data_IF_810110280937
#
_entry.id   IF_810110280937
#
_cell.length_a   1.000
_cell.length_b   1.000
_cell.length_c   1.000
_cell.angle_alpha   90.00
_cell.angle_beta   90.00
_cell.angle_gamma   90.00
#
_symmetry.space_group_name_H-M   'P 1'
#
loop_
_entity.id
_entity.type
_entity.pdbx_description
1 polymer ?
#
# COMPACT_ATOMS: atom_id res chain seq x y z
N UNK A 1 16.57 4.41 -13.44
CA UNK A 1 16.95 5.42 -12.98
C UNK A 1 16.68 6.29 -12.23
N UNK A 2 17.54 7.29 -11.54
CA UNK A 2 17.36 8.47 -10.54
C UNK A 2 18.13 9.63 -11.31
N UNK A 3 17.77 11.02 -10.70
CA UNK A 3 18.44 12.23 -10.77
C UNK A 3 19.12 12.52 -9.60
N UNK A 4 20.69 12.51 -9.25
CA UNK A 4 21.51 12.51 -8.17
C UNK A 4 21.59 13.79 -7.64
N UNK A 5 21.13 14.80 -8.47
CA UNK A 5 21.07 16.35 -8.44
C UNK A 5 19.39 16.70 -7.85
N UNK A 6 18.67 16.18 -7.74
CA UNK A 6 17.32 16.16 -7.62
C UNK A 6 16.69 16.17 -5.90
N UNK A 7 15.93 16.42 -5.58
CA UNK A 7 15.36 16.15 -4.64
C UNK A 7 15.00 15.10 -3.84
N UNK A 8 15.29 14.27 -3.00
CA UNK A 8 14.60 12.92 -2.13
C UNK A 8 13.41 12.82 -2.34
N UNK A 9 12.27 12.45 -2.58
CA UNK A 9 11.11 11.98 -2.16
C UNK A 9 10.47 12.59 -0.45
N UNK A 10 10.98 12.01 0.40
CA UNK A 10 11.00 12.10 1.98
C UNK A 10 10.97 13.66 2.03
N UNK A 11 12.05 14.34 1.11
CA UNK A 11 12.05 15.64 1.51
C UNK A 11 10.86 16.41 1.13
N UNK A 12 10.41 15.82 -0.10
CA UNK A 12 8.98 16.64 -0.96
C UNK A 12 7.95 16.32 -0.31
N UNK A 13 7.74 14.93 -0.08
CA UNK A 13 6.76 14.60 0.60
C UNK A 13 6.59 15.41 2.14
N UNK A 14 7.36 15.43 2.80
CA UNK A 14 7.19 16.52 4.20
C UNK A 14 7.06 17.32 4.09
N UNK A 15 8.01 18.59 2.93
CA UNK A 15 7.35 19.76 2.61
C UNK A 15 6.03 19.82 2.60
N UNK A 16 5.28 18.59 1.43
CA UNK A 16 3.83 18.58 0.99
C UNK A 16 2.54 18.33 1.69
N UNK A 17 3.42 17.26 2.54
CA UNK A 17 2.19 17.66 3.93
C UNK A 17 2.23 18.45 4.70
N UNK A 18 2.84 19.55 5.03
CA UNK A 18 3.20 20.63 5.82
C UNK A 18 2.59 21.48 5.47
N UNK A 19 2.64 22.13 4.15
CA UNK A 19 2.15 23.53 3.48
C UNK A 19 1.25 23.16 2.28
N UNK A 20 0.79 22.15 1.93
CA UNK A 20 -0.10 21.74 0.98
C UNK A 20 -1.72 22.33 1.42
N UNK A 21 -2.27 23.33 0.64
CA UNK A 21 -3.46 23.49 0.99
C UNK A 21 -4.45 23.13 0.00
N UNK A 22 -4.10 22.43 -1.00
CA UNK A 22 -4.63 21.86 -1.97
C UNK A 22 -4.38 20.61 -2.64
N UNK A 23 -4.53 19.92 -3.17
CA UNK A 23 -4.22 18.49 -4.01
C UNK A 23 -3.05 19.25 -5.33
N UNK A 24 -3.57 20.26 -5.82
CA UNK A 24 -2.73 21.05 -6.77
C UNK A 24 -0.99 21.38 -5.91
N UNK A 25 -1.22 22.03 -4.72
CA UNK A 25 -0.14 22.86 -4.53
C UNK A 25 0.57 21.34 -3.87
N UNK A 26 0.16 20.33 -3.49
CA UNK A 26 0.62 18.62 -2.86
C UNK A 26 1.87 18.50 -4.35
N UNK A 27 0.83 18.27 -5.52
CA UNK A 27 1.69 17.93 -7.05
C UNK A 27 2.47 18.89 -6.91
N UNK A 28 2.22 20.36 -7.24
CA UNK A 28 3.30 21.48 -7.57
C UNK A 28 4.63 21.34 -6.44
N UNK A 29 4.53 20.86 -5.26
CA UNK A 29 5.71 20.69 -4.33
C UNK A 29 6.62 19.29 -4.57
N UNK A 30 5.66 18.46 -5.07
CA UNK A 30 5.95 17.08 -5.44
C UNK A 30 6.61 16.94 -6.41
N UNK A 31 6.24 17.84 -7.37
CA UNK A 31 6.84 17.83 -8.93
C UNK A 31 8.07 18.61 -9.25
N UNK A 32 8.74 19.54 -7.67
CA UNK A 32 9.76 20.60 -7.72
C UNK A 32 11.25 19.84 -7.46
N UNK A 33 12.24 19.59 -8.36
CA UNK A 33 12.77 18.75 -7.82
C UNK A 33 12.85 17.43 -7.76
N UNK A 34 11.79 16.79 -8.47
CA UNK A 34 11.82 15.64 -8.84
C UNK A 34 12.52 15.02 -9.48
N UNK A 35 13.51 13.94 -8.20
CA UNK A 35 14.65 12.96 -8.62
C UNK A 35 14.23 11.31 -9.19
N UNK A 36 13.06 11.62 -9.15
CA UNK A 36 12.63 9.80 -9.77
C UNK A 36 12.64 8.56 -8.67
N UNK A 37 13.58 8.61 -7.39
CA UNK A 37 13.92 8.16 -6.03
C UNK A 37 12.61 7.99 -5.70
N UNK A 38 12.04 6.40 -5.29
CA UNK A 38 10.98 6.33 -4.44
C UNK A 38 9.56 6.69 -5.33
N UNK A 39 9.62 6.44 -6.48
CA UNK A 39 8.15 6.53 -7.82
C UNK A 39 7.24 5.82 -7.27
N UNK A 40 6.10 6.35 -6.46
CA UNK A 40 5.05 6.06 -6.39
C UNK A 40 3.49 6.43 -6.69
N UNK A 41 2.65 6.11 -6.35
CA UNK A 41 1.01 6.26 -6.34
C UNK A 41 1.31 7.08 -5.45
N UNK A 42 0.85 8.37 -5.40
CA UNK A 42 -0.52 9.32 -4.16
C UNK A 42 -1.37 8.82 -4.08
N UNK A 43 -2.61 8.38 -3.10
CA UNK A 43 -3.44 8.48 -2.98
C UNK A 43 -3.52 9.63 -1.99
N UNK A 44 -4.87 10.98 -2.55
CA UNK A 44 -5.29 12.04 -2.02
C UNK A 44 -6.26 12.24 -2.07
N UNK A 45 -6.85 12.77 -0.82
CA UNK A 45 -8.39 12.86 -0.40
C UNK A 45 -8.16 14.69 0.54
N UNK A 46 -9.21 15.56 -0.61
CA UNK A 46 -9.10 16.64 0.65
C UNK A 46 -10.79 16.51 0.66
N UNK A 47 -10.88 16.44 1.80
CA UNK A 47 -12.05 16.49 2.73
C UNK A 47 -12.36 17.85 2.44
N UNK A 48 -12.24 18.77 2.34
CA UNK A 48 -12.81 20.46 2.11
C UNK A 48 -13.57 20.68 0.97
N UNK A 49 -13.44 19.93 -0.17
CA UNK A 49 -13.57 20.09 -1.36
C UNK A 49 -14.64 18.42 -1.76
N UNK A 50 -14.51 17.63 -1.06
CA UNK A 50 -14.73 16.22 -1.39
C UNK A 50 -14.00 15.66 -2.75
N UNK A 51 -12.79 16.43 -3.20
CA UNK A 51 -11.98 15.55 -4.32
C UNK A 51 -11.06 14.86 -3.81
N UNK A 52 -10.91 13.51 -4.40
CA UNK A 52 -9.80 12.58 -4.49
C UNK A 52 -9.35 12.60 -5.76
N UNK A 53 -8.09 12.30 -5.32
CA UNK A 53 -7.21 12.02 -6.24
C UNK A 53 -5.85 10.87 -6.67
N UNK A 54 -5.47 10.61 -7.41
CA UNK A 54 -4.24 9.59 -8.01
C UNK A 54 -3.17 10.45 -8.80
N UNK A 55 -2.05 10.58 -7.77
CA UNK A 55 -1.01 10.80 -8.25
C UNK A 55 -0.03 10.01 -8.82
N UNK A 56 0.06 9.50 -10.00
CA UNK A 56 1.78 8.47 -9.75
C UNK A 56 2.66 9.44 -10.83
N UNK A 57 3.23 9.33 -9.90
CA UNK A 57 5.25 10.21 -10.19
C UNK A 57 6.08 9.19 -10.05
N UNK A 58 6.41 9.07 -11.54
CA UNK A 58 7.96 8.84 -12.08
C UNK A 58 8.88 9.88 -11.60
N UNK A 59 9.87 9.23 -12.84
CA UNK A 59 11.08 10.25 -12.99
C UNK A 59 10.70 10.95 -14.35
N UNK A 60 10.16 10.33 -15.49
CA UNK A 60 10.57 11.33 -16.21
C UNK A 60 8.63 11.68 -16.80
N UNK A 61 7.89 10.87 -16.12
CA UNK A 61 6.31 11.05 -16.39
C UNK A 61 5.63 10.84 -15.14
N UNK A 62 4.32 11.85 -15.03
CA UNK A 62 3.58 11.89 -14.17
C UNK A 62 1.92 12.34 -14.43
N UNK A 63 0.78 11.54 -13.51
CA UNK A 63 -0.50 11.57 -14.05
C UNK A 63 -1.43 12.46 -13.38
N UNK A 64 -2.27 12.88 -13.10
CA UNK A 64 -3.08 12.78 -12.02
C UNK A 64 -4.55 12.65 -12.66
N UNK A 65 -5.28 11.70 -11.92
CA UNK A 65 -6.30 11.12 -12.21
C UNK A 65 -7.49 12.22 -10.72
N UNK A 66 -8.71 12.55 -11.25
CA UNK A 66 -9.01 13.20 -10.04
C UNK A 66 -10.57 12.91 -10.08
N UNK A 67 -11.48 12.55 -8.66
CA UNK A 67 -13.05 12.49 -9.08
C UNK A 67 -13.85 13.09 -7.55
N UNK A 68 -14.98 13.84 -7.42
CA UNK A 68 -15.39 13.36 -6.70
C UNK A 68 -16.55 12.53 -6.46
N UNK A 69 -16.61 11.35 -7.66
CA UNK A 69 -17.54 10.19 -6.96
C UNK A 69 -16.53 9.30 -7.67
N UNK A 70 -16.36 8.50 -7.19
CA UNK A 70 -15.63 7.29 -7.08
C UNK A 70 -14.44 6.72 -6.49
N UNK A 71 -13.61 5.91 -6.81
CA UNK A 71 -12.50 5.32 -5.46
C UNK A 71 -10.96 5.37 -6.34
N UNK A 72 -9.74 5.06 -5.90
CA UNK A 72 -8.67 5.34 -6.42
C UNK A 72 -8.64 4.39 -5.60
N UNK A 73 -7.18 2.94 -5.79
CA UNK A 73 -6.62 1.83 -5.15
C UNK A 73 -5.13 1.71 -5.48
N UNK A 74 -4.28 1.34 -4.93
CA UNK A 74 -3.23 1.03 -5.05
C UNK A 74 -2.69 -0.35 -4.73
N UNK A 75 -1.53 -1.00 -5.47
CA UNK A 75 -1.29 -2.08 -5.11
C UNK A 75 0.18 -2.50 -5.83
N UNK A 76 0.82 -1.54 -6.04
CA UNK A 76 2.26 -1.19 -6.40
C UNK A 76 1.72 -1.75 -8.03
N UNK A 77 1.35 -1.13 -8.42
CA UNK A 77 1.01 -1.43 -10.35
C UNK A 77 1.55 -0.26 -10.61
N UNK A 78 2.28 0.14 -11.87
CA UNK A 78 1.70 1.37 -12.68
C UNK A 78 0.80 1.59 -13.85
N UNK A 79 0.29 2.54 -14.03
CA UNK A 79 -1.04 2.94 -14.90
C UNK A 79 -0.81 3.71 -15.86
N UNK A 80 0.42 4.74 -16.02
CA UNK A 80 0.21 5.72 -17.04
C UNK A 80 0.80 4.95 -17.87
N UNK A 81 0.40 5.43 -19.48
CA UNK A 81 0.75 4.24 -20.57
C UNK A 81 2.16 5.20 -21.02
N UNK A 82 2.39 6.00 -20.86
CA UNK A 82 3.73 6.44 -20.89
C UNK A 82 5.03 6.39 -19.74
N UNK A 83 4.60 6.39 -18.50
CA UNK A 83 5.51 5.73 -17.60
C UNK A 83 5.30 4.21 -18.10
N UNK A 84 4.35 3.68 -17.63
CA UNK A 84 4.67 2.55 -18.49
C UNK A 84 5.46 1.63 -19.63
N UNK A 85 5.37 2.68 -20.63
CA UNK A 85 6.34 2.50 -21.83
C UNK A 85 7.92 2.53 -21.44
N UNK A 86 8.24 3.73 -20.75
CA UNK A 86 9.57 4.67 -20.84
C UNK A 86 10.15 4.69 -19.36
N UNK A 87 9.76 3.57 -18.38
CA UNK A 87 10.33 3.64 -17.11
C UNK A 87 10.33 2.71 -16.53
N UNK A 88 9.56 1.54 -16.62
CA UNK A 88 9.68 0.14 -16.27
C UNK A 88 9.50 -0.97 -17.19
N UNK A 89 10.02 -2.24 -16.85
CA UNK A 89 9.55 -3.06 -17.59
C UNK A 89 8.26 -4.21 -16.89
N UNK A 90 7.85 -3.40 -16.03
CA UNK A 90 6.46 -4.54 -15.51
C UNK A 90 5.65 -5.18 -16.35
N UNK A 91 4.92 -6.06 -16.63
CA UNK A 91 4.06 -6.38 -17.08
C UNK A 91 2.59 -6.63 -16.69
N UNK A 92 1.79 -5.32 -17.16
CA UNK A 92 0.18 -5.37 -16.91
C UNK A 92 -0.19 -6.26 -17.11
N UNK A 93 -0.28 -7.24 -17.97
CA UNK A 93 -0.96 -8.27 -18.17
C UNK A 93 -0.31 -9.97 -17.90
N UNK A 94 0.06 -9.48 -17.23
CA UNK A 94 1.01 -11.11 -16.07
C UNK A 94 -0.08 -11.38 -15.03
N UNK A 95 -1.03 -11.48 -14.98
CA UNK A 95 -2.52 -11.32 -13.88
C UNK A 95 -1.64 -12.31 -12.36
N UNK A 96 -0.35 -12.99 -13.13
CA UNK A 96 0.24 -14.39 -11.64
C UNK A 96 0.94 -13.35 -10.91
N UNK A 97 1.07 -12.19 -11.33
CA UNK A 97 1.73 -10.72 -10.28
C UNK A 97 1.56 -10.55 -9.25
N UNK A 98 2.06 -10.67 -8.38
CA UNK A 98 1.20 -10.08 -6.85
C UNK A 98 0.66 -8.61 -6.74
N UNK A 99 1.24 -7.47 -7.65
CA UNK A 99 0.55 -6.32 -8.17
C UNK A 99 -0.75 -6.13 -9.08
N UNK A 100 -0.65 -7.53 -9.80
CA UNK A 100 -1.69 -7.06 -10.88
C UNK A 100 -2.71 -8.03 -10.42
N UNK A 101 -2.70 -9.44 -9.68
CA UNK A 101 -3.66 -9.57 -8.68
C UNK A 101 -4.55 -9.07 -7.94
N UNK A 102 -3.51 -8.55 -6.46
CA UNK A 102 -4.17 -7.31 -6.05
C UNK A 102 -5.17 -5.98 -6.57
N UNK A 103 -4.71 -5.73 -7.61
CA UNK A 103 -5.59 -5.01 -8.66
C UNK A 103 -6.80 -5.54 -9.16
N UNK A 104 -6.55 -6.37 -9.19
CA UNK A 104 -8.16 -7.68 -10.10
C UNK A 104 -8.75 -7.77 -8.46
N UNK A 105 -8.15 -7.69 -7.53
CA UNK A 105 -9.10 -8.19 -5.74
C UNK A 105 -9.44 -6.71 -5.22
N UNK A 106 -8.81 -5.66 -5.48
CA UNK A 106 -9.63 -3.90 -5.54
C UNK A 106 -10.61 -4.09 -5.93
N UNK A 107 -10.32 -3.93 -7.29
CA UNK A 107 -11.43 -3.73 -8.55
C UNK A 107 -12.42 -4.42 -8.02
N UNK A 108 -12.31 -5.32 -7.89
CA UNK A 108 -13.90 -6.35 -7.45
C UNK A 108 -14.39 -6.17 -6.19
N UNK A 109 -13.47 -5.62 -5.01
CA UNK A 109 -14.17 -5.66 -4.14
C UNK A 109 -14.87 -3.70 -4.10
N UNK A 110 -14.14 -2.96 -4.52
CA UNK A 110 -14.93 -1.53 -4.92
C UNK A 110 -16.09 -1.24 -5.77
N UNK A 111 -15.62 -2.17 -6.95
CA UNK A 111 -16.83 -2.45 -7.97
C UNK A 111 -18.47 -2.54 -7.30
N UNK A 112 -18.21 -4.01 -6.38
CA UNK A 112 -19.04 -4.30 -5.46
C UNK A 112 -20.13 -4.01 -4.60
N UNK A 113 -19.15 -2.77 -4.30
CA UNK A 113 -19.15 -1.82 -2.59
C UNK A 113 -18.96 -0.75 -3.00
N UNK A 114 -19.53 -0.08 -3.57
CA UNK A 114 -19.70 1.50 -4.68
C UNK A 114 -20.65 2.19 -4.01
N UNK A 115 -20.54 2.81 -3.17
CA UNK A 115 -21.41 4.10 -2.16
C UNK A 115 -21.68 3.47 -0.62
N UNK A 116 -20.78 2.45 -0.52
CA UNK A 116 -21.02 1.52 0.44
C UNK A 116 -20.09 1.92 1.45
N UNK A 117 -18.57 1.82 1.20
CA UNK A 117 -17.13 1.78 1.94
C UNK A 117 -17.63 2.61 2.99
N UNK A 118 -17.21 1.89 4.30
CA UNK A 118 -17.23 2.87 5.50
C UNK A 118 -15.82 2.08 5.68
N UNK A 119 -15.34 3.12 7.31
CA UNK A 119 -14.35 2.09 8.19
C UNK A 119 -14.08 0.41 8.24
N UNK A 120 -15.81 -0.03 8.11
CA UNK A 120 -15.44 -1.50 9.18
C UNK A 120 -15.29 -2.14 7.74
N UNK A 121 -15.54 -1.90 6.39
CA UNK A 121 -15.54 -2.60 5.36
C UNK A 121 -13.95 -2.36 4.77
N UNK A 122 -13.34 -1.45 4.78
CA UNK A 122 -11.69 -1.05 4.75
C UNK A 122 -10.93 -1.49 5.39
N UNK A 123 -11.37 -2.16 7.12
CA UNK A 123 -10.55 -2.80 7.48
C UNK A 123 -10.69 -4.25 7.10
N UNK A 124 -11.95 -4.77 6.95
CA UNK A 124 -12.32 -6.41 6.27
C UNK A 124 -11.68 -6.25 4.61
N UNK A 125 -11.75 -5.12 3.97
CA UNK A 125 -10.92 -5.22 2.57
C UNK A 125 -8.99 -5.42 3.22
N UNK A 126 -8.65 -4.37 4.29
CA UNK A 126 -7.31 -4.74 4.04
C UNK A 126 -6.97 -6.17 4.74
N UNK A 127 -8.01 -6.66 5.30
CA UNK A 127 -7.63 -8.29 5.84
C UNK A 127 -7.98 -9.35 4.86
N UNK A 128 -7.93 -8.70 3.73
CA UNK A 128 -8.76 -9.84 2.54
C UNK A 128 -7.47 -10.76 2.06
N UNK A 129 -7.93 -12.10 2.14
CA UNK A 129 -7.26 -13.32 2.00
C UNK A 129 -7.31 -14.18 0.61
N UNK A 130 -8.42 -13.14 -0.46
CA UNK A 130 -8.19 -13.60 -1.90
C UNK A 130 -7.85 -13.76 -2.96
N UNK A 131 -7.26 -14.69 -3.08
CA UNK A 131 -6.09 -14.27 -4.58
C UNK A 131 -6.74 -14.47 -5.95
N UNK A 132 -7.33 -13.49 -6.44
CA UNK A 132 -8.11 -13.58 -8.01
C UNK A 132 -7.35 -14.09 -8.72
N UNK A 133 -6.18 -14.69 -8.82
CA UNK A 133 -5.59 -15.67 -9.59
C UNK A 133 -5.74 -17.09 -10.08
N UNK A 134 -5.65 -17.75 -8.86
CA UNK A 134 -6.10 -18.65 -8.53
C UNK A 134 -7.23 -19.41 -8.03
N UNK A 135 -8.05 -18.12 -7.74
CA UNK A 135 -9.44 -17.96 -6.98
C UNK A 135 -9.78 -18.87 -5.91
N UNK A 136 -8.40 -18.36 -5.33
CA UNK A 136 -8.69 -19.42 -3.37
C UNK A 136 -8.71 -18.24 -2.75
N UNK A 137 -8.98 -18.53 -1.21
CA UNK A 137 -8.92 -17.93 -0.29
C UNK A 137 -8.07 -18.36 0.88
N UNK A 138 -7.10 -17.70 0.59
CA UNK A 138 -5.47 -18.10 1.44
C UNK A 138 -5.00 -16.88 1.25
N UNK A 139 -3.82 -17.20 2.76
CA UNK A 139 -2.54 -16.25 2.68
C UNK A 139 -1.71 -15.74 1.98
N UNK A 140 -0.97 -15.27 1.02
CA UNK A 140 -0.10 -15.41 0.09
C UNK A 140 0.46 -13.87 -0.48
N UNK A 141 1.89 -13.61 -0.59
CA UNK A 141 2.11 -12.94 -1.66
C UNK A 141 1.13 -11.76 -2.15
N UNK A 142 -0.36 -12.68 -2.94
CA UNK A 142 -0.61 -12.02 -3.64
C UNK A 142 -2.36 -11.88 -3.18
N UNK A 143 -2.77 -11.81 -2.03
CA UNK A 143 -3.22 -10.93 -1.08
C UNK A 143 -3.17 -9.92 -0.77
N UNK A 144 -4.49 -9.33 -0.20
CA UNK A 144 -4.64 -7.52 0.48
C UNK A 144 -3.69 -7.61 1.28
N UNK A 145 -4.11 -8.30 2.03
CA UNK A 145 -3.27 -8.79 3.20
C UNK A 145 -1.98 -9.29 2.53
N UNK A 146 -0.95 -8.87 2.28
CA UNK A 146 0.26 -10.01 2.02
C UNK A 146 0.69 -10.94 3.34
N UNK A 147 1.04 -12.04 2.84
CA UNK A 147 1.97 -13.09 3.77
C UNK A 147 2.68 -13.72 2.60
N UNK A 148 3.87 -13.06 2.59
CA UNK A 148 5.63 -13.43 2.08
C UNK A 148 5.59 -15.27 2.73
N UNK A 149 5.70 -15.47 4.09
CA UNK A 149 5.79 -16.34 5.26
C UNK A 149 5.36 -17.65 4.76
N UNK A 150 3.92 -17.40 4.08
CA UNK A 150 3.17 -18.15 3.89
C UNK A 150 3.10 -18.56 2.59
N UNK A 151 3.75 -17.91 1.51
CA UNK A 151 3.88 -18.17 0.03
C UNK A 151 5.29 -18.72 -0.26
N UNK A 152 4.84 -20.28 -1.12
CA UNK A 152 5.82 -20.79 -1.71
C UNK A 152 6.20 -20.25 -3.33
N UNK A 153 5.98 -19.56 -3.25
CA UNK A 153 6.48 -18.41 -4.61
C UNK A 153 7.75 -17.42 -4.35
N UNK A 154 7.35 -16.80 -2.87
CA UNK A 154 8.14 -15.07 -2.53
C UNK A 154 7.51 -14.31 -3.61
N UNK A 155 7.61 -12.95 -3.21
CA UNK A 155 7.43 -12.00 -4.11
C UNK A 155 7.97 -11.68 -5.02
N UNK A 156 9.34 -12.35 -5.57
CA UNK A 156 10.10 -11.85 -6.50
C UNK A 156 11.53 -10.83 -6.03
N UNK A 157 12.01 -10.75 -6.89
CA UNK A 157 12.96 -9.23 -6.86
C UNK A 157 14.23 -9.63 -5.21
N UNK A 158 14.51 -10.81 -5.13
CA UNK A 158 15.42 -11.13 -4.16
C UNK A 158 14.48 -11.81 -2.68
N UNK A 159 13.39 -11.78 -2.87
CA UNK A 159 12.26 -11.78 -1.78
C UNK A 159 11.87 -13.21 -2.05
N UNK A 160 12.41 -14.62 -1.84
CA UNK A 160 12.29 -16.05 -2.67
C UNK A 160 10.97 -16.46 -1.52
N UNK A 161 10.73 -18.34 -1.88
CA UNK A 161 9.86 -18.89 -1.15
C UNK A 161 9.86 -18.69 0.50
N UNK A 162 8.69 -18.16 0.88
CA UNK A 162 8.40 -18.75 2.68
C UNK A 162 9.26 -16.51 2.89
N UNK A 163 9.69 -16.20 2.27
CA UNK A 163 10.03 -15.09 2.55
C UNK A 163 9.37 -14.07 4.12
N UNK A 164 9.74 -14.06 5.32
CA UNK A 164 9.19 -13.19 6.17
C UNK A 164 8.65 -11.94 6.39
N UNK A 165 8.31 -11.65 5.13
CA UNK A 165 7.81 -10.10 4.85
C UNK A 165 6.37 -10.25 4.48
N UNK A 166 6.04 -9.06 4.42
CA UNK A 166 4.23 -8.34 4.46
C UNK A 166 3.40 -7.45 4.60
N UNK A 167 1.99 -7.84 5.44
CA UNK A 167 1.68 -6.65 5.60
C UNK A 167 1.59 -6.50 6.99
N UNK A 168 2.30 -5.29 7.46
CA UNK A 168 2.70 -5.50 9.16
C UNK A 168 1.73 -4.25 9.74
N UNK A 169 0.86 -3.45 9.27
CA UNK A 169 0.36 -2.48 9.64
C UNK A 169 -1.08 -2.11 8.54
N UNK A 170 -1.98 -2.17 9.34
CA UNK A 170 -3.53 -1.70 8.38
C UNK A 170 -4.13 -0.69 9.22
N UNK A 171 -4.45 0.72 8.32
CA UNK A 171 -5.16 1.62 8.72
C UNK A 171 -6.03 2.43 8.03
N UNK A 172 -7.23 2.69 8.74
CA UNK A 172 -8.62 3.13 8.11
C UNK A 172 -9.31 4.68 8.72
N UNK A 173 -9.06 5.69 7.64
CA UNK A 173 -10.53 6.52 8.24
C UNK A 173 -11.22 7.16 7.37
N UNK A 174 -12.20 7.39 7.63
CA UNK A 174 -13.36 8.06 6.61
C UNK A 174 -13.24 10.13 7.13
N UNK A 175 -14.05 10.53 5.82
CA UNK A 175 -13.67 12.24 6.32
C UNK A 175 -13.90 12.64 7.76
N UNK A 176 -14.64 12.11 8.86
CA UNK A 176 -15.30 13.04 9.81
C UNK A 176 -14.26 12.47 11.41
N UNK A 177 -13.42 11.06 10.37
CA UNK A 177 -12.06 10.69 11.70
C UNK A 177 -11.15 11.68 11.33
N UNK A 178 -10.97 11.65 10.18
CA UNK A 178 -9.57 12.48 9.28
C UNK A 178 -10.29 14.15 9.99
N UNK A 179 -11.47 14.79 10.23
CA UNK A 179 -11.50 16.04 10.89
C UNK A 179 -11.13 15.80 11.79
N UNK A 180 -11.21 15.13 13.09
CA UNK A 180 -10.99 14.99 14.29
C UNK A 180 -9.70 14.41 14.65
N UNK A 181 -8.80 14.21 13.68
CA UNK A 181 -7.48 13.48 13.51
C UNK A 181 -7.36 12.44 14.68
N UNK A 182 -8.03 11.52 13.93
CA UNK A 182 -8.46 10.21 14.34
C UNK A 182 -8.35 9.09 13.08
N UNK A 183 -7.97 8.21 13.63
CA UNK A 183 -7.73 6.78 12.62
C UNK A 183 -7.90 5.42 13.04
N UNK A 184 -8.67 4.65 12.71
CA UNK A 184 -8.35 3.25 13.06
C UNK A 184 -7.37 2.57 12.83
N UNK A 185 -6.70 1.88 13.18
CA UNK A 185 -5.21 1.38 13.06
C UNK A 185 -4.93 -0.27 13.71
N UNK A 186 -4.33 -1.20 13.15
CA UNK A 186 -3.70 -2.52 14.03
C UNK A 186 -2.58 -2.26 13.68
N UNK A 187 -1.46 -3.00 14.23
CA UNK A 187 -0.25 -3.77 14.14
C UNK A 187 -0.24 -4.89 14.16
N UNK A 188 0.44 -5.49 12.89
CA UNK A 188 0.52 -7.10 12.58
C UNK A 188 -0.10 -7.23 11.08
N UNK A 189 0.21 -8.13 10.94
CA UNK A 189 -1.23 -8.61 9.77
C UNK A 189 -2.53 -8.26 10.09
N UNK A 190 -3.29 -7.65 8.93
CA UNK A 190 -4.53 -6.86 8.95
C UNK A 190 -5.64 -7.90 9.05
N UNK A 191 -4.74 -9.65 9.05
CA UNK A 191 -6.32 -10.56 9.40
C UNK A 191 -6.33 -10.81 11.15
N UNK A 192 -5.62 -10.55 11.77
CA UNK A 192 -4.76 -10.91 12.86
C UNK A 192 -4.03 -12.06 13.14
N UNK A 193 -3.83 -12.91 12.35
CA UNK A 193 -2.61 -13.89 12.48
C UNK A 193 -1.14 -13.39 13.03
N UNK A 194 -0.93 -13.77 13.82
CA UNK A 194 0.45 -13.98 14.50
C UNK A 194 1.47 -14.74 14.19
N UNK A 195 2.55 -14.03 13.74
CA UNK A 195 3.75 -14.11 12.90
C UNK A 195 4.73 -14.52 14.31
N UNK A 196 5.23 -16.13 14.17
CA UNK A 196 6.27 -16.41 15.22
C UNK A 196 7.55 -16.78 14.47
N UNK A 197 8.46 -16.19 14.75
CA UNK A 197 9.79 -16.15 14.11
C UNK A 197 10.46 -17.24 14.64
N UNK A 198 10.37 -18.03 15.78
CA UNK A 198 11.36 -18.84 16.52
C UNK A 198 10.60 -20.47 15.38
N UNK A 199 9.37 -20.48 15.20
CA UNK A 199 8.49 -21.56 14.52
C UNK A 199 9.42 -21.42 13.27
N UNK A 200 8.45 -19.74 12.43
CA UNK A 200 9.49 -19.83 11.55
C UNK A 200 10.22 -19.72 11.01
N UNK A 201 11.29 -19.57 11.70
CA UNK A 201 13.16 -20.17 11.35
C UNK A 201 13.58 -21.48 11.71
N UNK A 202 12.35 -22.27 12.15
CA UNK A 202 12.31 -24.04 12.07
C UNK A 202 11.76 -24.62 11.10
N UNK A 203 11.12 -24.14 10.65
CA UNK A 203 10.45 -24.86 9.41
C UNK A 203 11.46 -23.82 7.85
N UNK A 204 12.30 -23.00 8.30
CA UNK A 204 12.40 -21.88 7.39
C UNK A 204 14.59 -21.94 7.15
N UNK A 205 14.70 -22.72 7.53
CA UNK A 205 16.14 -22.54 7.89
C UNK A 205 17.17 -21.47 7.39
N UNK A 206 16.75 -21.62 5.64
CA UNK A 206 17.48 -20.83 4.99
C UNK A 206 17.62 -19.25 4.91
N UNK A 207 16.84 -18.80 6.15
CA UNK A 207 16.38 -17.50 6.77
C UNK A 207 17.26 -17.10 7.88
N UNK A 208 17.74 -18.09 8.41
CA UNK A 208 18.35 -18.38 9.97
C UNK A 208 18.99 -17.10 10.19
N UNK A 209 19.96 -16.96 9.32
CA UNK A 209 20.63 -15.37 9.21
C UNK A 209 20.09 -14.29 9.97
N UNK A 210 18.63 -14.57 9.77
CA UNK A 210 17.49 -13.12 10.31
C UNK A 210 17.44 -13.50 11.68
N UNK A 211 17.95 -14.57 12.90
CA UNK A 211 17.71 -14.27 13.91
C UNK A 211 18.08 -13.62 14.90
N UNK A 212 19.13 -12.68 14.44
CA UNK A 212 19.48 -11.72 15.23
C UNK A 212 18.38 -10.15 15.53
N UNK A 213 17.36 -10.50 14.40
CA UNK A 213 16.86 -8.78 13.59
C UNK A 213 15.11 -9.26 13.20
N UNK A 214 14.85 -10.83 13.50
CA UNK A 214 13.27 -10.96 13.07
C UNK A 214 12.56 -11.36 14.30
N UNK A 215 11.83 -10.47 15.03
CA UNK A 215 10.72 -10.69 16.57
C UNK A 215 9.85 -11.18 15.62
N UNK A 216 8.94 -11.75 16.62
CA UNK A 216 8.11 -12.11 16.50
C UNK A 216 6.65 -10.97 16.32
N UNK A 217 5.91 -11.35 15.49
CA UNK A 217 5.40 -10.26 14.92
C UNK A 217 3.32 -10.28 15.69
N UNK A 218 2.78 -10.12 16.64
CA UNK A 218 1.47 -9.99 17.32
C UNK A 218 0.77 -9.74 16.05
N UNK A 219 -0.55 -10.41 16.04
CA UNK A 219 -1.60 -9.71 15.54
C UNK A 219 -2.63 -9.44 16.21
N UNK A 220 -2.17 -7.73 16.17
CA UNK A 220 -3.13 -6.83 17.52
C UNK A 220 -4.75 -6.78 17.24
N UNK A 221 -5.35 -6.41 17.61
CA UNK A 221 -6.75 -6.11 17.36
C UNK A 221 -7.14 -4.61 16.57
N UNK A 222 -7.88 -3.98 15.96
CA UNK A 222 -8.35 -3.04 15.72
C UNK A 222 -8.32 -2.05 16.67
N UNK A 223 -7.73 -0.88 17.02
CA UNK A 223 -7.64 0.39 18.40
C UNK A 223 -8.20 1.60 16.96
N UNK A 224 -8.89 2.86 17.49
CA UNK A 224 -8.83 3.69 16.86
C UNK A 224 -8.20 4.81 18.10
N UNK A 225 -6.98 5.45 17.37
CA UNK A 225 -6.26 6.21 17.73
C UNK A 225 -6.90 7.94 17.74
N UNK A 226 -6.57 8.85 18.34
CA UNK A 226 -7.19 10.34 18.38
C UNK A 226 -5.91 11.24 18.53
N UNK A 227 -6.29 12.29 18.48
CA UNK A 227 -4.95 13.65 18.62
C UNK A 227 -4.48 14.20 19.84
N UNK A 228 -5.14 13.17 21.27
CA UNK A 228 -4.31 13.17 22.39
C UNK A 228 -4.40 12.11 22.94
N UNK A 229 -4.39 10.85 22.72
CA UNK A 229 -3.96 9.75 22.79
C UNK A 229 -2.88 9.42 23.82
N UNK A 230 -2.27 9.54 24.75
CA UNK A 230 -0.98 8.87 25.26
C UNK A 230 -0.14 8.02 25.21
N UNK A 231 0.67 8.17 24.79
CA UNK A 231 1.77 7.16 24.06
C UNK A 231 2.05 6.11 25.62
#
# INVERSE_FOLDING_TARGET
GWDPNGKPEFVRARKALQSATSIDEYVSIMLDGNNGGYANDWLLADRKTGEIARFELGLKHHNVWRTKDGYFEGSNFASDPALLKDETDFDVNDLSKSANARRVRWQQLLDQNKGKIDVNMAEQFLADHFDSFDKVERPSERTLCGHGEASGRGFGDGWGPWYPAGSAIAQAADGDMAEHMEMAAQAGHSCGQTFHAADFLAAHNQYGWMKPVLPDMTGETWAVFKINDKQ
#
